data_IF_261821153849
#
_entry.id   IF_261821153849
#
_cell.length_a   1.000
_cell.length_b   1.000
_cell.length_c   1.000
_cell.angle_alpha   90.00
_cell.angle_beta   90.00
_cell.angle_gamma   90.00
#
_symmetry.space_group_name_H-M   'P 1'
#
loop_
_entity.id
_entity.type
_entity.pdbx_description
1 polymer ?
#
# COMPACT_ATOMS: atom_id res chain seq x y z
N UNK A 1 38.24 -32.48 24.52
CA UNK A 1 36.85 -32.24 25.05
C UNK A 1 36.17 -31.17 25.62
N UNK A 2 35.67 -30.89 24.44
CA UNK A 2 34.61 -29.76 24.23
C UNK A 2 33.41 -30.03 24.83
N UNK A 3 32.68 -29.42 26.13
CA UNK A 3 31.62 -29.56 26.76
C UNK A 3 30.43 -28.43 25.77
N UNK A 4 29.62 -28.82 25.00
CA UNK A 4 28.58 -28.32 24.25
C UNK A 4 27.05 -27.61 25.52
N UNK A 5 27.15 -26.53 25.67
CA UNK A 5 26.24 -25.74 26.93
C UNK A 5 25.33 -25.50 25.80
N UNK A 6 24.37 -26.78 25.38
CA UNK A 6 22.70 -26.77 24.94
C UNK A 6 22.15 -25.30 25.29
N UNK A 7 22.07 -24.40 24.72
CA UNK A 7 21.02 -23.34 25.13
C UNK A 7 19.61 -23.78 25.36
N UNK A 8 19.08 -24.08 25.86
CA UNK A 8 17.38 -24.37 25.41
C UNK A 8 16.75 -23.08 25.96
N UNK A 9 16.77 -22.22 24.50
CA UNK A 9 14.99 -21.57 24.56
C UNK A 9 14.39 -21.98 24.27
N UNK A 10 13.69 -22.14 25.33
CA UNK A 10 11.98 -22.43 25.24
C UNK A 10 11.54 -21.45 24.18
N UNK A 11 10.52 -22.09 23.54
CA UNK A 11 9.90 -21.94 22.10
C UNK A 11 9.29 -20.24 22.82
N UNK A 12 9.35 -19.21 22.22
CA UNK A 12 8.30 -18.18 22.94
C UNK A 12 7.45 -18.56 22.61
N UNK A 13 5.76 -18.47 23.78
CA UNK A 13 4.46 -18.78 23.47
C UNK A 13 3.72 -17.73 22.13
N UNK A 14 3.46 -18.53 20.86
CA UNK A 14 2.70 -17.85 20.09
C UNK A 14 1.77 -17.41 20.03
N UNK A 15 1.68 -15.74 20.50
CA UNK A 15 0.75 -15.11 20.82
C UNK A 15 -0.80 -15.42 19.99
N UNK A 16 -1.67 -15.95 20.66
CA UNK A 16 -3.01 -16.22 19.48
C UNK A 16 -3.20 -15.07 18.77
N UNK A 17 -3.91 -15.72 17.84
CA UNK A 17 -4.26 -14.79 16.67
C UNK A 17 -5.17 -13.90 17.38
N UNK A 18 -6.15 -13.97 18.35
CA UNK A 18 -6.84 -12.85 18.79
C UNK A 18 -6.20 -12.22 20.31
N UNK A 19 -4.74 -12.37 20.26
CA UNK A 19 -3.93 -11.20 20.56
C UNK A 19 -3.13 -10.08 20.04
N UNK A 20 -2.84 -10.78 18.31
CA UNK A 20 -2.08 -9.79 17.86
C UNK A 20 -3.15 -8.95 17.12
N UNK A 21 -4.39 -9.64 17.23
CA UNK A 21 -5.87 -8.45 17.18
C UNK A 21 -5.70 -7.01 18.03
N UNK A 22 -5.26 -7.76 19.40
CA UNK A 22 -5.66 -6.74 20.21
C UNK A 22 -4.48 -5.92 20.70
N UNK A 23 -3.37 -6.04 20.13
CA UNK A 23 -2.43 -4.79 20.00
C UNK A 23 -2.35 -3.62 20.06
N UNK A 24 -2.65 -2.78 20.33
CA UNK A 24 -2.91 -1.20 20.18
C UNK A 24 -1.84 -1.07 18.14
N UNK A 25 -2.14 -0.85 17.49
CA UNK A 25 -1.61 -1.18 16.29
C UNK A 25 -0.69 0.61 16.14
N UNK A 26 0.40 0.90 16.65
CA UNK A 26 1.10 2.19 16.06
C UNK A 26 0.94 2.83 14.83
N UNK A 27 0.18 2.39 14.01
CA UNK A 27 -0.26 2.89 12.96
C UNK A 27 -1.71 3.28 12.75
N UNK A 28 -2.26 3.86 13.97
CA UNK A 28 -3.15 4.90 13.53
C UNK A 28 -2.91 6.24 13.20
N UNK A 29 -2.56 6.55 12.09
CA UNK A 29 -3.64 7.34 11.05
C UNK A 29 -3.84 7.07 10.09
N UNK A 30 -2.74 6.30 9.09
CA UNK A 30 -2.08 6.43 7.74
C UNK A 30 -2.31 5.53 6.78
N UNK A 31 -3.30 5.04 6.63
CA UNK A 31 -3.79 4.61 4.74
C UNK A 31 -2.98 5.52 3.73
N UNK A 32 -2.05 4.80 3.68
CA UNK A 32 -1.11 5.96 2.37
C UNK A 32 -1.79 6.38 1.06
N UNK A 33 -3.12 6.21 0.78
CA UNK A 33 -3.97 6.75 -0.08
C UNK A 33 -5.37 7.23 0.63
N UNK A 34 -5.92 7.69 1.63
CA UNK A 34 -6.88 7.73 1.91
C UNK A 34 -7.45 9.23 1.60
N UNK A 35 -7.63 9.30 0.40
CA UNK A 35 -8.35 10.89 -0.39
C UNK A 35 -9.30 10.96 0.26
N UNK A 36 -10.44 10.17 0.51
CA UNK A 36 -11.37 10.72 1.15
C UNK A 36 -11.67 11.21 2.54
N UNK A 37 -10.39 10.24 3.50
CA UNK A 37 -9.69 11.56 4.40
C UNK A 37 -9.37 12.96 4.50
N UNK A 38 -8.55 12.92 3.54
CA UNK A 38 -8.05 13.80 3.01
C UNK A 38 -9.45 15.19 2.73
N UNK A 39 -10.06 14.78 2.01
CA UNK A 39 -11.47 15.56 1.93
C UNK A 39 -12.05 15.68 2.97
N UNK A 40 -12.33 14.90 4.11
CA UNK A 40 -12.67 14.90 5.40
C UNK A 40 -12.12 15.83 6.16
N UNK A 41 -10.91 16.01 5.77
CA UNK A 41 -10.15 17.06 6.78
C UNK A 41 -10.13 18.50 6.41
N UNK A 42 -11.11 18.71 5.03
CA UNK A 42 -11.47 19.89 4.72
C UNK A 42 -10.71 20.25 3.22
N UNK A 43 -9.09 19.66 2.97
CA UNK A 43 -8.44 19.70 1.47
C UNK A 43 -9.44 19.83 0.19
N UNK A 44 -9.30 20.42 -0.71
CA UNK A 44 -9.74 20.81 -1.75
C UNK A 44 -10.01 18.95 -2.70
N UNK A 45 -10.10 18.66 -3.55
CA UNK A 45 -9.99 17.66 -4.26
C UNK A 45 -8.74 17.63 -4.73
N UNK A 46 -8.16 18.65 -5.79
CA UNK A 46 -6.58 18.85 -5.86
C UNK A 46 -5.74 18.91 -4.93
N UNK A 47 -5.72 19.53 -4.12
CA UNK A 47 -4.80 19.25 -2.87
C UNK A 47 -4.94 17.70 -2.01
N UNK A 48 -6.41 17.19 -2.05
CA UNK A 48 -5.59 15.79 -1.61
C UNK A 48 -5.41 14.79 -2.92
N UNK A 49 -5.68 15.57 -3.86
CA UNK A 49 -5.06 14.39 -4.74
C UNK A 49 -3.28 14.33 -5.07
N UNK A 50 -3.20 16.02 -4.59
CA UNK A 50 -1.21 16.25 -4.82
C UNK A 50 -0.85 15.42 -3.58
N UNK A 51 -1.42 15.21 -2.58
CA UNK A 51 -0.70 14.65 -1.13
C UNK A 51 -1.41 13.16 -1.74
N UNK A 52 -2.16 12.70 -2.47
CA UNK A 52 -1.79 11.42 -2.28
C UNK A 52 -0.78 10.85 -3.72
N UNK A 53 -0.52 11.88 -4.34
CA UNK A 53 0.39 11.27 -5.48
C UNK A 53 1.92 11.90 -5.12
N UNK A 54 1.93 12.39 -4.05
CA UNK A 54 3.24 12.78 -3.47
C UNK A 54 3.91 10.97 -2.66
N UNK A 55 2.82 10.84 -2.25
CA UNK A 55 2.87 9.51 -1.12
C UNK A 55 3.06 7.96 -2.09
N UNK A 56 2.32 7.99 -3.54
CA UNK A 56 2.59 7.16 -4.09
C UNK A 56 3.80 7.22 -5.12
N UNK A 57 4.63 8.35 -4.74
CA UNK A 57 5.69 8.06 -5.43
C UNK A 57 6.84 8.06 -4.56
N UNK A 58 6.46 6.92 -3.10
CA UNK A 58 7.30 6.63 -2.74
C UNK A 58 7.72 5.56 -2.92
N UNK A 59 9.79 5.03 -2.64
CA UNK A 59 10.11 4.17 -3.17
C UNK A 59 9.76 2.62 -3.06
N UNK A 60 8.97 2.59 -1.56
CA UNK A 60 8.06 1.45 -1.29
C UNK A 60 6.84 1.21 -2.09
N UNK A 61 6.22 2.17 -1.80
CA UNK A 61 4.90 2.10 -2.73
C UNK A 61 5.29 1.43 -4.25
N UNK A 62 6.24 2.13 -4.82
CA UNK A 62 6.62 2.36 -6.06
C UNK A 62 6.80 0.70 -6.49
N UNK A 63 7.67 0.43 -5.12
CA UNK A 63 8.04 -1.29 -5.29
C UNK A 63 6.31 -2.16 -5.53
N UNK A 64 5.31 -1.95 -4.79
CA UNK A 64 4.24 -2.81 -4.38
C UNK A 64 3.36 -2.63 -5.72
N UNK A 65 3.51 -1.17 -6.04
CA UNK A 65 2.86 -0.96 -7.72
C UNK A 65 3.47 -1.94 -9.22
N UNK A 66 4.62 -2.15 -8.54
CA UNK A 66 5.39 -2.83 -9.39
C UNK A 66 5.13 -4.33 -9.60
N UNK A 67 5.06 -4.83 -8.50
CA UNK A 67 5.27 -5.89 -8.20
C UNK A 67 3.50 -6.55 -8.84
N UNK A 68 2.46 -5.82 -8.03
CA UNK A 68 0.74 -5.89 -8.77
C UNK A 68 0.96 -5.93 -10.30
N UNK A 69 1.50 -4.96 -11.02
CA UNK A 69 1.86 -4.81 -12.82
C UNK A 69 2.45 -6.10 -13.20
N UNK A 70 3.40 -7.02 -12.02
CA UNK A 70 3.98 -8.07 -12.82
C UNK A 70 2.81 -9.08 -12.96
N UNK A 71 1.80 -9.44 -12.20
CA UNK A 71 0.90 -10.24 -12.35
C UNK A 71 -0.20 -9.89 -13.00
N UNK A 72 -1.14 -10.85 -13.42
CA UNK A 72 -2.16 -10.47 -14.18
C UNK A 72 -3.67 -10.39 -13.31
N UNK A 73 -3.37 -11.04 -12.01
CA UNK A 73 -4.46 -10.55 -10.86
C UNK A 73 -4.14 -8.97 -10.20
N UNK A 74 -2.55 -8.74 -10.11
CA UNK A 74 -2.76 -7.17 -9.77
C UNK A 74 -2.90 -6.13 -11.12
N UNK A 75 -2.37 -6.71 -12.27
CA UNK A 75 -2.91 -5.99 -13.53
C UNK A 75 -4.68 -5.77 -13.64
N UNK A 76 -5.48 -6.52 -12.77
CA UNK A 76 -6.69 -6.27 -12.89
C UNK A 76 -7.12 -5.23 -11.58
N UNK A 77 -6.33 -5.83 -10.88
CA UNK A 77 -6.22 -4.48 -9.55
C UNK A 77 -5.82 -3.36 -9.85
N UNK A 78 -5.07 -3.18 -10.29
CA UNK A 78 -4.94 -1.69 -11.20
C UNK A 78 -5.61 -0.95 -12.18
N UNK A 79 -5.93 -1.72 -13.14
CA UNK A 79 -6.68 -1.10 -13.78
C UNK A 79 -7.81 -0.60 -13.23
N UNK A 80 -8.32 -1.85 -12.15
CA UNK A 80 -9.78 -0.97 -11.46
C UNK A 80 -9.64 0.42 -10.68
N UNK A 81 -8.32 0.06 -10.63
CA UNK A 81 -7.85 1.21 -9.29
C UNK A 81 -8.00 2.81 -10.67
N UNK A 82 -7.27 2.89 -11.53
CA UNK A 82 -7.09 3.52 -12.29
C UNK A 82 -8.61 4.42 -12.91
N UNK A 83 -9.60 3.09 -13.29
CA UNK A 83 -11.00 3.97 -13.30
C UNK A 83 -11.42 4.04 -12.42
N UNK A 84 -11.16 3.72 -10.85
CA UNK A 84 -11.78 4.54 -9.83
C UNK A 84 -11.37 6.24 -9.82
N UNK A 85 -10.13 6.04 -10.08
CA UNK A 85 -9.53 7.88 -10.06
C UNK A 85 -10.03 8.56 -11.15
N UNK A 86 -9.82 8.07 -12.42
CA UNK A 86 -11.07 8.58 -13.35
C UNK A 86 -12.34 9.09 -13.14
N UNK A 87 -13.43 8.31 -12.67
CA UNK A 87 -14.23 8.30 -12.07
C UNK A 87 -14.73 9.65 -11.42
N UNK A 88 -13.56 9.71 -10.41
CA UNK A 88 -13.51 10.67 -9.68
C UNK A 88 -12.66 12.18 -10.22
N UNK A 89 -12.28 12.12 -11.16
CA UNK A 89 -11.97 12.79 -11.89
C UNK A 89 -10.43 13.36 -12.28
N UNK A 90 -9.78 12.37 -11.98
CA UNK A 90 -8.31 12.71 -11.54
C UNK A 90 -7.71 11.13 -12.39
N UNK A 91 -6.78 11.36 -12.71
CA UNK A 91 -5.81 10.31 -13.22
C UNK A 91 -5.12 9.46 -12.01
N UNK A 92 -4.80 8.16 -12.39
CA UNK A 92 -4.00 7.20 -11.66
C UNK A 92 -2.82 8.05 -10.54
N UNK A 93 -2.49 8.11 -9.21
CA UNK A 93 -1.61 8.91 -8.80
C UNK A 93 0.06 8.64 -9.14
N UNK A 94 0.23 6.88 -9.90
CA UNK A 94 0.91 6.66 -10.06
C UNK A 94 1.92 6.94 -11.41
N UNK A 95 0.50 6.99 -11.94
CA UNK A 95 0.96 7.01 -13.64
C UNK A 95 1.80 8.39 -13.94
N UNK A 96 1.81 9.20 -13.43
CA UNK A 96 3.35 10.36 -13.18
C UNK A 96 4.54 9.68 -13.14
N UNK A 97 4.55 8.81 -12.44
CA UNK A 97 6.32 8.10 -11.78
C UNK A 97 6.26 6.88 -12.78
N UNK A 98 5.65 6.24 -12.75
CA UNK A 98 5.88 4.49 -13.22
C UNK A 98 5.82 4.24 -14.69
N UNK A 99 5.13 5.17 -15.39
CA UNK A 99 4.93 4.75 -16.32
C UNK A 99 4.34 3.32 -16.69
N UNK A 100 3.58 3.01 -16.16
CA UNK A 100 3.06 1.88 -16.05
C UNK A 100 1.92 1.71 -16.52
N UNK A 101 1.58 2.03 -17.89
CA UNK A 101 -0.05 1.83 -17.83
C UNK A 101 0.08 0.01 -18.17
N UNK A 102 -1.08 -0.55 -17.58
CA UNK A 102 -1.29 -1.79 -17.86
C UNK A 102 -1.52 -2.11 -19.24
N UNK A 103 -1.07 -3.11 -19.40
CA UNK A 103 -1.09 -4.02 -20.65
C UNK A 103 -2.52 -3.75 -21.74
N UNK A 104 -3.25 -3.61 -20.64
CA UNK A 104 -4.98 -3.48 -21.09
C UNK A 104 -4.94 -1.88 -21.78
N UNK A 105 -4.36 -1.22 -21.75
CA UNK A 105 -4.33 0.24 -21.93
C UNK A 105 -3.33 0.46 -22.91
N UNK A 106 -2.62 -0.07 -23.66
CA UNK A 106 -1.71 -0.39 -24.71
C UNK A 106 -1.78 -0.26 -26.18
N UNK A 107 -3.19 0.59 -26.60
CA UNK A 107 -3.15 0.17 -28.34
C UNK A 107 -2.13 1.31 -28.99
#
# INVERSE_FOLDING_TARGET
MQTIVRSSREPEPLLSADEVLALPSPADDYHPYDYAALLNAGMTPEQAFDEVAKRAAAPAVQAVIKRCNASHEGQGLLALLCTSWEEVGFPAPWDNVLDLRPRAYQR
#
